data_IF_468836073390
#
_entry.id   IF_468836073390
#
_cell.length_a   1.000
_cell.length_b   1.000
_cell.length_c   1.000
_cell.angle_alpha   90.00
_cell.angle_beta   90.00
_cell.angle_gamma   90.00
#
_symmetry.space_group_name_H-M   'P 1'
#
loop_
_entity.id
_entity.type
_entity.pdbx_description
1 polymer ?
#
# COMPACT_ATOMS: atom_id res chain seq x y z
N UNK A 1 57.51 40.58 40.48
CA UNK A 1 57.95 40.27 38.77
C UNK A 1 56.80 39.60 38.03
N UNK A 2 55.82 40.31 37.68
CA UNK A 2 54.86 40.11 36.76
C UNK A 2 55.34 39.21 35.60
N UNK A 3 54.78 37.67 34.78
CA UNK A 3 54.83 37.47 33.32
C UNK A 3 53.36 37.12 33.21
N UNK A 4 53.10 37.47 32.17
CA UNK A 4 51.31 37.87 31.29
C UNK A 4 51.92 36.63 30.63
N UNK A 5 50.38 36.11 30.93
CA UNK A 5 49.87 34.92 30.30
C UNK A 5 48.71 35.03 29.13
N UNK A 6 49.18 34.92 27.81
CA UNK A 6 48.33 34.88 26.71
C UNK A 6 48.31 33.18 26.54
N UNK A 7 46.21 33.47 26.88
CA UNK A 7 45.84 31.88 26.18
C UNK A 7 45.33 31.69 25.06
N UNK A 8 46.28 31.05 23.97
CA UNK A 8 45.68 30.79 22.98
C UNK A 8 44.02 30.08 22.45
N UNK A 9 43.41 30.84 22.37
CA UNK A 9 42.31 30.02 21.72
C UNK A 9 41.88 29.61 20.51
N UNK A 10 42.56 28.03 20.49
CA UNK A 10 42.38 27.18 19.14
C UNK A 10 40.46 27.43 18.62
N UNK A 11 39.91 28.65 18.15
CA UNK A 11 39.03 27.81 17.63
C UNK A 11 39.01 26.74 16.56
N UNK A 12 38.47 25.48 16.99
CA UNK A 12 37.71 24.24 16.24
C UNK A 12 36.35 24.61 15.94
N UNK A 13 36.66 24.52 14.71
CA UNK A 13 35.45 25.20 13.32
C UNK A 13 35.23 23.54 13.47
N UNK A 14 34.21 23.14 14.24
CA UNK A 14 33.50 21.61 13.57
C UNK A 14 32.64 21.94 12.17
N UNK A 15 33.01 21.71 11.08
CA UNK A 15 31.79 21.24 10.25
C UNK A 15 31.20 20.56 10.31
N UNK A 16 29.90 20.96 11.05
CA UNK A 16 28.70 19.46 10.62
C UNK A 16 28.50 19.19 9.43
N UNK A 17 28.74 18.40 8.80
CA UNK A 17 28.13 18.12 7.15
C UNK A 17 26.84 17.87 8.00
N UNK A 18 25.96 18.56 7.62
CA UNK A 18 24.67 18.47 7.60
C UNK A 18 24.33 17.45 6.06
N UNK A 19 24.85 15.98 6.23
CA UNK A 19 23.78 15.25 4.81
C UNK A 19 22.57 15.40 5.12
N UNK A 20 22.20 16.63 4.50
CA UNK A 20 20.39 16.42 4.55
C UNK A 20 20.14 15.25 3.49
N UNK A 21 19.12 14.45 4.01
CA UNK A 21 18.58 13.81 3.78
C UNK A 21 16.97 14.76 3.11
N UNK A 22 17.51 14.95 1.86
CA UNK A 22 16.38 15.41 0.59
C UNK A 22 15.34 14.36 0.84
N UNK A 23 14.09 14.54 1.48
CA UNK A 23 12.67 13.45 1.10
C UNK A 23 13.00 13.90 -0.36
N UNK A 24 12.55 12.27 -0.84
CA UNK A 24 12.77 12.11 -2.47
C UNK A 24 11.41 12.63 -2.87
N UNK A 25 11.26 13.66 -3.32
CA UNK A 25 10.37 14.35 -4.12
C UNK A 25 10.58 13.97 -5.40
N UNK A 26 9.20 12.91 -5.92
CA UNK A 26 9.15 12.45 -7.03
C UNK A 26 8.91 14.06 -7.68
N UNK A 27 10.47 14.28 -8.43
CA UNK A 27 9.70 15.51 -9.34
C UNK A 27 8.96 15.06 -10.49
N UNK A 28 7.98 15.54 -11.16
CA UNK A 28 6.99 15.41 -11.81
C UNK A 28 8.15 15.16 -13.28
N UNK A 29 7.98 13.51 -13.64
CA UNK A 29 8.67 13.42 -14.55
C UNK A 29 8.37 14.12 -15.81
N UNK A 30 10.37 14.67 -16.15
CA UNK A 30 10.03 15.80 -17.48
C UNK A 30 10.10 15.27 -18.81
N UNK A 31 9.70 14.32 -18.93
CA UNK A 31 8.65 13.88 -20.12
C UNK A 31 7.53 13.86 -20.25
N UNK A 32 7.74 14.30 -21.64
CA UNK A 32 6.29 14.47 -22.45
C UNK A 32 5.61 13.30 -21.90
N UNK A 33 3.88 13.36 -21.54
CA UNK A 33 2.94 11.82 -21.39
C UNK A 33 3.39 11.61 -22.59
N UNK A 34 3.19 10.75 -22.80
CA UNK A 34 2.99 9.75 -24.07
C UNK A 34 1.01 10.17 -24.78
N UNK A 35 1.14 10.14 -26.47
CA UNK A 35 0.56 10.80 -26.87
C UNK A 35 -0.92 10.06 -26.94
N UNK A 36 -1.02 8.88 -26.14
CA UNK A 36 -2.01 8.00 -26.13
C UNK A 36 -2.54 8.65 -25.04
N UNK A 37 -1.94 8.78 -23.78
CA UNK A 37 -2.29 9.31 -22.49
C UNK A 37 -2.92 10.31 -22.81
N UNK A 38 -2.46 11.67 -23.61
CA UNK A 38 -3.18 12.91 -23.99
C UNK A 38 -4.27 12.70 -24.46
N UNK A 39 -4.16 11.32 -25.23
CA UNK A 39 -5.67 11.62 -26.35
C UNK A 39 -6.84 10.85 -24.99
N UNK A 40 -6.56 10.17 -24.15
CA UNK A 40 -7.60 9.29 -23.45
C UNK A 40 -7.76 10.13 -22.83
N UNK A 41 -6.68 11.14 -21.58
CA UNK A 41 -6.86 11.18 -20.19
C UNK A 41 -6.81 13.22 -20.22
N UNK A 42 -6.65 13.53 -21.71
CA UNK A 42 -5.99 14.95 -21.42
C UNK A 42 -4.72 15.20 -21.20
N UNK A 43 -4.36 16.92 -21.26
CA UNK A 43 -3.44 17.50 -20.85
C UNK A 43 -3.92 17.51 -19.53
N UNK A 44 -2.78 17.42 -18.46
CA UNK A 44 -2.36 17.43 -16.96
C UNK A 44 -2.65 18.57 -16.73
N UNK A 45 -2.96 18.66 -15.50
CA UNK A 45 -3.29 20.08 -14.90
C UNK A 45 -1.59 20.66 -14.27
N UNK A 46 -1.58 22.17 -14.31
CA UNK A 46 -0.17 22.35 -13.93
C UNK A 46 -0.28 22.11 -12.38
N UNK A 47 0.77 21.73 -11.90
CA UNK A 47 1.41 21.52 -10.22
C UNK A 47 2.07 23.09 -9.88
N UNK A 48 1.51 23.27 -8.98
CA UNK A 48 2.33 24.49 -8.47
C UNK A 48 3.20 23.94 -7.75
N UNK A 49 4.30 24.88 -7.90
CA UNK A 49 5.49 24.79 -7.43
C UNK A 49 5.58 24.88 -5.66
N UNK A 50 6.68 24.70 -5.01
CA UNK A 50 6.49 24.39 -3.74
C UNK A 50 5.67 23.87 -2.69
N UNK A 51 5.23 23.94 -1.13
CA UNK A 51 4.69 23.75 -0.43
C UNK A 51 3.12 24.21 -0.64
N UNK A 52 2.43 23.62 -0.29
CA UNK A 52 0.56 23.93 0.32
C UNK A 52 0.87 25.13 1.11
N UNK A 53 0.18 26.32 0.65
CA UNK A 53 -0.44 27.34 1.78
C UNK A 53 -0.84 26.67 3.27
N UNK A 54 0.12 27.67 4.65
CA UNK A 54 -0.57 27.21 5.60
C UNK A 54 -2.20 26.98 6.23
N UNK A 55 -2.70 27.76 5.16
CA UNK A 55 -4.56 27.96 4.76
C UNK A 55 -5.07 26.73 4.50
N UNK A 56 -4.39 26.40 3.52
CA UNK A 56 -4.77 25.03 2.77
C UNK A 56 -4.52 23.85 3.41
N UNK A 57 -3.01 24.20 4.07
CA UNK A 57 -2.93 22.42 5.04
C UNK A 57 -3.52 22.70 6.54
N UNK A 58 -4.39 23.66 6.72
CA UNK A 58 -4.94 24.01 7.68
C UNK A 58 -6.66 22.91 7.24
N UNK A 59 -7.12 23.55 6.30
CA UNK A 59 -8.28 23.03 5.09
C UNK A 59 -8.38 21.72 5.19
N UNK A 60 -7.27 20.70 4.68
CA UNK A 60 -6.86 19.77 4.45
C UNK A 60 -7.08 19.12 5.89
N UNK A 61 -6.43 19.35 6.99
CA UNK A 61 -6.22 19.12 8.39
C UNK A 61 -7.65 19.01 8.75
N UNK A 62 -8.49 19.77 8.85
CA UNK A 62 -10.37 20.06 8.92
C UNK A 62 -10.97 18.90 8.07
N UNK A 63 -10.73 19.08 6.64
CA UNK A 63 -11.67 18.07 6.10
C UNK A 63 -11.50 16.43 6.21
N UNK A 64 -9.94 16.01 6.42
CA UNK A 64 -9.60 14.62 5.97
C UNK A 64 -9.03 14.08 7.18
N UNK A 65 -8.81 14.73 8.59
CA UNK A 65 -7.98 14.13 9.57
C UNK A 65 -9.15 14.18 10.49
N UNK A 66 -9.58 15.26 10.70
CA UNK A 66 -10.69 16.12 11.90
C UNK A 66 -12.15 15.31 11.62
N UNK A 67 -11.96 14.97 10.64
CA UNK A 67 -13.66 14.45 9.52
C UNK A 67 -13.56 12.54 9.89
N UNK A 68 -13.17 11.83 10.80
CA UNK A 68 -12.51 10.77 10.85
C UNK A 68 -14.17 9.81 11.24
N UNK A 69 -15.03 10.44 10.76
CA UNK A 69 -16.30 9.85 10.30
C UNK A 69 -16.76 9.76 9.31
N UNK A 70 -17.13 9.47 8.16
CA UNK A 70 -17.55 9.47 6.71
C UNK A 70 -18.89 9.66 6.46
N UNK A 71 -19.19 9.96 7.82
CA UNK A 71 -20.76 10.01 7.59
C UNK A 71 -21.30 11.37 6.89
N UNK A 72 -21.52 11.87 7.32
CA UNK A 72 -22.22 13.79 7.18
C UNK A 72 -21.30 14.79 7.63
N UNK A 73 -20.65 15.63 6.61
CA UNK A 73 -19.60 16.46 7.23
C UNK A 73 -20.57 17.78 7.49
N UNK A 74 -20.12 18.49 8.53
CA UNK A 74 -20.42 19.45 9.00
C UNK A 74 -20.31 20.94 7.93
N UNK A 75 -20.35 21.82 8.40
CA UNK A 75 -20.58 23.16 7.67
C UNK A 75 -18.63 23.61 7.75
N UNK A 76 -17.96 23.02 8.86
CA UNK A 76 -16.85 23.34 8.56
C UNK A 76 -15.69 22.48 7.75
N UNK A 77 -16.11 21.43 7.65
CA UNK A 77 -15.38 20.66 6.90
C UNK A 77 -15.86 20.52 5.28
N UNK A 78 -17.50 21.18 4.63
CA UNK A 78 -18.13 21.32 3.69
C UNK A 78 -17.01 22.95 3.31
N UNK A 79 -16.92 23.80 4.49
CA UNK A 79 -15.89 25.28 3.93
C UNK A 79 -14.38 24.75 3.32
N UNK A 80 -13.85 23.88 4.48
CA UNK A 80 -12.43 23.73 4.02
C UNK A 80 -12.39 22.80 2.50
N UNK A 81 -13.25 22.26 2.20
CA UNK A 81 -13.27 21.23 1.49
C UNK A 81 -13.41 22.24 -0.16
N UNK A 82 -14.47 23.19 0.21
CA UNK A 82 -14.33 24.20 -0.61
C UNK A 82 -13.16 25.10 -1.06
N UNK A 83 -12.55 25.57 -0.02
CA UNK A 83 -11.02 26.18 -0.06
C UNK A 83 -10.00 25.12 -0.55
N UNK A 84 -10.05 23.75 -0.41
CA UNK A 84 -9.43 23.02 -1.31
C UNK A 84 -9.40 23.24 -2.45
N UNK A 85 -10.81 23.39 -3.09
CA UNK A 85 -11.19 22.80 -4.42
C UNK A 85 -10.84 24.65 -4.78
N UNK A 86 -10.79 25.57 -4.37
CA UNK A 86 -10.54 26.90 -4.79
C UNK A 86 -9.07 26.91 -4.78
N UNK A 87 -8.08 26.70 -4.24
CA UNK A 87 -6.79 26.54 -4.37
C UNK A 87 -6.24 26.20 -5.69
N UNK A 88 -6.92 25.46 -6.41
CA UNK A 88 -6.29 25.03 -7.76
C UNK A 88 -5.04 23.54 -7.66
N UNK A 89 -4.57 23.35 -6.85
CA UNK A 89 -3.46 22.41 -6.35
C UNK A 89 -4.33 20.85 -6.43
N UNK A 90 -3.83 20.55 -7.64
CA UNK A 90 -3.82 19.09 -7.96
C UNK A 90 -3.72 17.76 -7.42
N UNK A 91 -2.52 18.18 -6.41
CA UNK A 91 -2.10 17.14 -5.56
C UNK A 91 -3.01 16.81 -4.56
N UNK A 92 -3.70 17.58 -3.87
CA UNK A 92 -5.13 17.48 -3.10
C UNK A 92 -6.18 16.20 -3.62
N UNK A 93 -6.29 16.42 -4.67
CA UNK A 93 -6.98 14.89 -5.26
C UNK A 93 -6.75 13.86 -5.30
N UNK A 94 -5.67 13.58 -4.66
CA UNK A 94 -5.34 12.23 -4.24
C UNK A 94 -6.12 11.65 -2.73
N UNK A 95 -6.28 12.82 -2.10
CA UNK A 95 -6.87 12.82 -0.77
C UNK A 95 -8.21 12.28 -0.96
N UNK A 96 -8.70 13.16 -1.64
CA UNK A 96 -10.24 13.20 -1.97
C UNK A 96 -10.46 11.87 -2.96
N UNK A 97 -9.33 11.47 -3.50
CA UNK A 97 -9.59 9.93 -4.10
C UNK A 97 -9.55 8.73 -2.79
N UNK A 98 -8.58 8.58 -2.21
CA UNK A 98 -9.07 7.86 -1.06
C UNK A 98 -10.01 8.15 0.00
N UNK A 99 -10.43 9.44 0.02
CA UNK A 99 -11.51 9.25 0.48
C UNK A 99 -12.96 8.86 -0.34
N UNK A 100 -13.10 8.80 -1.43
CA UNK A 100 -13.86 8.39 -2.17
C UNK A 100 -14.37 6.71 -2.21
N UNK A 101 -13.15 6.53 -2.20
CA UNK A 101 -13.30 4.91 -2.02
C UNK A 101 -14.18 4.12 -0.76
N UNK A 102 -14.06 4.88 0.29
CA UNK A 102 -14.78 4.60 1.46
C UNK A 102 -16.05 5.56 1.74
N UNK A 103 -16.39 6.86 0.90
CA UNK A 103 -17.50 7.59 1.28
C UNK A 103 -19.21 6.83 1.29
N UNK A 104 -20.04 6.73 2.13
CA UNK A 104 -21.17 6.09 1.39
C UNK A 104 -22.50 6.81 1.41
N UNK A 105 -22.38 8.54 1.95
CA UNK A 105 -23.12 9.30 1.75
C UNK A 105 -22.88 10.12 0.49
N UNK A 106 -24.15 9.74 0.18
CA UNK A 106 -24.24 10.83 -1.69
C UNK A 106 -24.32 11.77 -1.49
N UNK A 107 -24.08 12.88 -0.63
CA UNK A 107 -24.05 14.26 -0.37
C UNK A 107 -22.55 14.16 -0.45
N UNK A 108 -21.80 13.57 0.63
CA UNK A 108 -20.55 13.98 0.50
C UNK A 108 -19.58 13.03 -0.49
N UNK A 109 -20.16 12.34 -1.30
CA UNK A 109 -19.27 11.22 -2.50
C UNK A 109 -19.69 12.90 -3.72
N UNK A 110 -21.01 13.50 -3.76
CA UNK A 110 -21.25 14.59 -4.61
C UNK A 110 -19.99 16.07 -4.36
N UNK A 111 -20.13 16.23 -3.00
CA UNK A 111 -18.66 17.16 -3.16
C UNK A 111 -17.49 16.74 -3.05
N UNK A 112 -17.30 15.79 -3.04
CA UNK A 112 -15.62 15.16 -2.95
C UNK A 112 -15.86 15.32 -4.75
N UNK A 113 -16.46 14.84 -5.28
CA UNK A 113 -16.50 14.29 -6.42
C UNK A 113 -16.23 15.79 -7.68
N UNK A 114 -16.97 16.69 -6.74
CA UNK A 114 -16.85 18.42 -7.37
C UNK A 114 -15.63 19.02 -7.33
N UNK A 115 -15.56 18.85 -6.01
CA UNK A 115 -13.97 19.27 -5.73
C UNK A 115 -12.87 18.51 -6.07
N UNK A 116 -12.81 17.58 -6.86
CA UNK A 116 -12.20 17.10 -7.75
C UNK A 116 -11.98 17.42 -8.77
N UNK A 117 -13.39 17.46 -9.61
CA UNK A 117 -13.19 18.30 -10.94
C UNK A 117 -12.87 19.55 -10.64
N UNK A 118 -12.74 20.08 -10.21
CA UNK A 118 -12.71 21.46 -10.00
C UNK A 118 -11.15 21.94 -9.79
N UNK A 119 -10.20 20.61 -8.80
CA UNK A 119 -8.88 20.80 -8.70
C UNK A 119 -8.42 19.92 -9.72
N UNK A 120 -8.90 19.10 -10.65
CA UNK A 120 -8.59 18.38 -12.35
C UNK A 120 -8.61 19.09 -13.42
N UNK A 121 -9.70 20.08 -13.39
CA UNK A 121 -10.19 20.56 -14.36
C UNK A 121 -11.25 20.00 -15.41
N UNK A 122 -11.62 18.52 -14.73
CA UNK A 122 -12.57 17.60 -15.37
C UNK A 122 -13.51 17.16 -14.44
N UNK A 123 -14.46 17.02 -15.60
CA UNK A 123 -16.00 16.91 -15.04
C UNK A 123 -16.13 15.07 -14.83
N UNK A 124 -15.95 14.56 -13.63
CA UNK A 124 -16.24 13.41 -13.32
C UNK A 124 -17.61 13.51 -12.37
N UNK A 125 -18.20 12.13 -13.10
CA UNK A 125 -19.72 11.93 -12.95
C UNK A 125 -20.21 10.57 -12.03
N UNK A 126 -21.27 10.16 -11.01
CA UNK A 126 -21.58 8.68 -10.98
C UNK A 126 -20.72 7.95 -10.02
N UNK A 127 -21.05 6.85 -9.00
CA UNK A 127 -20.77 5.96 -8.30
C UNK A 127 -18.91 5.73 -9.02
N UNK A 128 -18.67 5.86 -9.77
CA UNK A 128 -17.69 5.21 -9.86
C UNK A 128 -16.43 6.59 -10.25
N UNK A 129 -16.65 7.67 -9.49
CA UNK A 129 -16.17 9.19 -9.73
C UNK A 129 -14.47 8.25 -8.86
N UNK A 130 -14.63 7.81 -7.89
CA UNK A 130 -13.10 7.17 -7.46
C UNK A 130 -12.20 6.86 -8.50
N UNK A 131 -13.00 5.58 -9.51
CA UNK A 131 -11.99 5.23 -10.19
C UNK A 131 -11.27 6.01 -11.67
N UNK A 132 -11.87 6.86 -11.84
CA UNK A 132 -12.27 7.89 -12.71
C UNK A 132 -11.14 9.00 -12.07
N UNK A 133 -11.37 9.55 -11.25
CA UNK A 133 -10.53 10.68 -10.37
C UNK A 133 -9.02 9.77 -10.50
N UNK A 134 -9.11 8.28 -9.65
CA UNK A 134 -7.62 7.69 -9.60
C UNK A 134 -7.03 7.35 -10.80
N UNK A 135 -7.51 7.12 -11.79
CA UNK A 135 -7.21 7.11 -13.08
C UNK A 135 -6.77 8.43 -13.49
N UNK A 136 -6.78 9.37 -14.15
CA UNK A 136 -6.55 10.49 -14.38
C UNK A 136 -5.20 11.29 -13.32
N UNK A 137 -5.45 10.54 -12.03
CA UNK A 137 -4.09 11.33 -11.45
C UNK A 137 -2.99 10.04 -11.79
N UNK A 138 -3.17 8.87 -11.88
CA UNK A 138 -2.00 8.07 -12.20
C UNK A 138 -1.51 8.03 -13.68
N UNK A 139 -2.25 8.77 -14.35
CA UNK A 139 -1.87 8.67 -15.52
C UNK A 139 -1.19 9.96 -15.73
N UNK A 140 -1.76 10.90 -15.17
CA UNK A 140 -1.15 11.90 -15.57
C UNK A 140 0.34 12.13 -15.05
N UNK A 141 0.46 11.15 -13.79
CA UNK A 141 1.93 11.05 -12.54
C UNK A 141 1.46 12.56 -11.91
N UNK A 142 0.62 12.78 -11.44
CA UNK A 142 0.15 13.36 -10.22
C UNK A 142 1.12 13.38 -9.36
N UNK A 143 2.15 14.26 -8.31
CA UNK A 143 2.94 14.01 -7.25
C UNK A 143 1.95 14.31 -6.23
N UNK A 144 2.20 13.62 -5.22
CA UNK A 144 1.19 13.31 -4.00
C UNK A 144 1.47 14.91 -3.16
N UNK A 145 0.42 15.09 -2.09
CA UNK A 145 0.85 16.49 -1.75
C UNK A 145 1.59 16.34 -0.07
N UNK A 146 2.22 16.89 0.39
CA UNK A 146 2.85 16.97 1.56
C UNK A 146 1.99 16.61 2.99
N UNK A 147 2.50 15.08 3.53
CA UNK A 147 1.87 14.26 4.49
C UNK A 147 0.63 13.25 3.77
N UNK A 148 0.72 13.11 2.69
CA UNK A 148 -0.20 12.33 1.93
C UNK A 148 -0.13 10.94 2.94
N UNK A 149 0.71 10.42 3.23
CA UNK A 149 0.86 8.96 4.32
C UNK A 149 0.28 9.17 4.86
N UNK A 150 0.31 10.32 6.27
CA UNK A 150 -0.54 10.56 7.43
C UNK A 150 -1.90 10.65 6.90
N UNK A 151 -2.00 11.42 5.61
CA UNK A 151 -3.76 11.89 5.10
C UNK A 151 -4.32 9.98 4.64
N UNK A 152 -3.54 9.38 4.17
CA UNK A 152 -4.07 8.32 3.92
C UNK A 152 -4.43 7.06 4.94
N UNK A 153 -3.31 7.09 5.90
CA UNK A 153 -3.28 6.33 7.03
C UNK A 153 -5.07 6.65 7.77
N UNK A 154 -5.04 7.68 8.43
CA UNK A 154 -6.21 8.02 9.16
C UNK A 154 -7.55 7.95 7.84
N UNK A 155 -7.39 8.24 6.77
CA UNK A 155 -8.96 7.35 6.14
C UNK A 155 -9.12 6.32 6.06
N UNK A 156 -7.93 5.34 6.01
CA UNK A 156 -8.06 4.04 5.59
C UNK A 156 -8.05 3.20 7.28
N UNK A 157 -7.59 3.82 8.36
CA UNK A 157 -7.40 3.00 9.88
C UNK A 157 -8.42 3.84 10.28
N UNK A 158 -9.02 4.60 10.23
CA UNK A 158 -10.81 5.29 10.49
C UNK A 158 -11.71 5.06 9.94
N UNK A 159 -11.92 4.09 8.95
CA UNK A 159 -13.26 3.01 8.29
C UNK A 159 -12.55 1.71 8.66
N UNK A 160 -11.48 1.13 9.06
CA UNK A 160 -11.38 -0.56 8.99
C UNK A 160 -10.09 -0.50 10.25
N UNK A 161 -10.04 -1.05 11.06
CA UNK A 161 -9.03 -1.26 12.40
C UNK A 161 -8.22 -2.21 11.60
N UNK A 162 -6.82 -2.68 12.12
CA UNK A 162 -5.97 -3.64 11.63
C UNK A 162 -4.67 -3.09 10.93
N UNK A 163 -5.11 -2.01 10.24
CA UNK A 163 -3.95 -1.21 9.39
C UNK A 163 -2.63 -0.25 10.36
N UNK A 164 -3.36 0.14 10.74
CA UNK A 164 -2.47 1.24 11.58
C UNK A 164 -1.20 0.88 11.56
N UNK A 165 -0.46 -0.12 11.66
CA UNK A 165 0.95 -1.13 11.60
C UNK A 165 1.99 -0.67 10.09
N UNK A 166 0.83 -1.06 9.05
CA UNK A 166 0.85 -0.87 7.97
C UNK A 166 1.31 0.46 6.47
N UNK A 167 0.76 1.50 7.28
CA UNK A 167 0.84 2.94 6.84
C UNK A 167 1.84 3.31 7.51
N UNK A 168 3.56 3.57 7.03
CA UNK A 168 4.64 3.83 7.17
C UNK A 168 5.56 4.13 6.09
N UNK A 169 6.82 4.91 6.33
CA UNK A 169 7.49 5.24 5.25
C UNK A 169 8.34 3.60 4.90
N UNK A 170 8.52 3.88 3.44
CA UNK A 170 9.25 2.73 2.84
C UNK A 170 9.78 3.32 1.64
N UNK A 171 9.93 2.40 0.67
CA UNK A 171 10.03 2.27 -0.56
C UNK A 171 8.67 2.23 -2.03
N UNK A 172 7.44 1.66 -1.19
CA UNK A 172 6.77 1.85 -1.42
C UNK A 172 5.96 3.33 -2.26
N UNK A 173 5.27 3.40 -3.62
CA UNK A 173 4.79 4.91 -3.60
C UNK A 173 3.11 4.73 -3.10
N UNK A 174 2.78 4.83 -2.47
CA UNK A 174 1.28 5.15 -1.54
C UNK A 174 0.24 5.92 -2.50
N UNK A 175 0.81 6.38 -3.63
CA UNK A 175 -0.32 6.68 -4.35
C UNK A 175 -0.54 5.37 -5.43
N UNK A 176 -0.23 4.28 -5.52
CA UNK A 176 -0.62 3.33 -6.34
C UNK A 176 -1.36 2.14 -5.46
N UNK A 177 -1.63 2.46 -3.99
CA UNK A 177 -1.84 1.67 -2.82
C UNK A 177 -3.72 1.87 -2.88
N UNK A 178 -4.62 1.07 -3.07
CA UNK A 178 -6.05 1.16 -3.19
C UNK A 178 -6.28 0.16 -1.77
N UNK A 179 -7.93 -0.09 -1.36
CA UNK A 179 -8.09 -0.58 -0.66
C UNK A 179 -8.86 -1.88 -1.72
N UNK A 180 -9.17 -2.93 -1.53
CA UNK A 180 -8.88 -4.20 -2.33
C UNK A 180 -10.54 -4.74 -1.86
N UNK A 181 -11.36 -4.36 -1.33
CA UNK A 181 -12.50 -4.72 -0.95
C UNK A 181 -12.76 -5.61 0.14
N UNK A 182 -11.92 -5.94 0.72
CA UNK A 182 -11.60 -6.94 2.18
C UNK A 182 -10.79 -6.58 3.32
N UNK A 183 -10.83 -7.25 4.34
CA UNK A 183 -10.27 -6.24 5.33
C UNK A 183 -8.47 -7.27 5.58
N UNK A 184 -7.92 -7.09 6.56
CA UNK A 184 -6.91 -7.50 6.25
C UNK A 184 -7.02 -8.83 7.77
N UNK A 185 -6.14 -9.94 7.13
CA UNK A 185 -6.28 -11.20 7.78
C UNK A 185 -5.20 -10.96 9.03
N UNK A 186 -5.51 -10.71 10.07
CA UNK A 186 -4.53 -10.35 11.35
C UNK A 186 -4.80 -11.73 12.18
N UNK A 187 -5.24 -12.65 11.77
CA UNK A 187 -5.42 -13.92 12.70
C UNK A 187 -4.05 -14.04 13.14
N UNK A 188 -4.03 -15.01 14.66
CA UNK A 188 -2.73 -15.68 14.97
C UNK A 188 -2.67 -17.07 14.05
N UNK A 189 -1.15 -16.92 14.13
CA UNK A 189 -0.97 -18.17 13.20
C UNK A 189 -1.74 -19.63 14.01
N UNK A 190 -1.96 -20.18 12.74
CA UNK A 190 -2.89 -21.35 12.73
C UNK A 190 -4.29 -21.94 13.70
N UNK A 191 -4.91 -20.26 13.68
CA UNK A 191 -6.08 -19.81 14.26
C UNK A 191 -6.73 -20.64 12.90
N UNK A 192 -7.64 -21.59 12.43
CA UNK A 192 -8.04 -22.33 11.10
C UNK A 192 -9.70 -21.32 11.41
N UNK A 193 -10.10 -21.55 12.68
CA UNK A 193 -11.50 -21.29 13.08
C UNK A 193 -12.04 -20.01 13.25
N UNK A 194 -11.27 -19.05 13.50
CA UNK A 194 -11.25 -17.61 13.16
C UNK A 194 -12.08 -17.12 12.56
N UNK A 195 -13.32 -16.58 12.52
CA UNK A 195 -14.14 -15.86 11.22
C UNK A 195 -13.49 -14.74 11.14
N UNK A 196 -12.86 -14.31 9.74
CA UNK A 196 -13.00 -12.62 9.40
C UNK A 196 -13.49 -12.15 8.38
N UNK A 197 -13.84 -10.66 8.21
CA UNK A 197 -14.33 -10.22 6.81
C UNK A 197 -12.99 -9.82 6.19
N UNK A 198 -11.96 -10.89 5.88
CA UNK A 198 -10.67 -11.15 5.45
C UNK A 198 -10.89 -12.12 4.25
N UNK A 199 -10.06 -12.36 3.86
CA UNK A 199 -9.54 -13.61 2.63
C UNK A 199 -8.46 -14.55 3.53
N UNK A 200 -9.07 -15.14 4.11
CA UNK A 200 -8.11 -16.36 5.60
C UNK A 200 -6.99 -16.79 4.48
N UNK A 201 -6.11 -16.37 4.88
CA UNK A 201 -4.92 -17.33 4.79
C UNK A 201 -4.67 -18.78 5.51
N UNK A 202 -4.61 -19.87 4.75
CA UNK A 202 -4.22 -21.20 4.88
C UNK A 202 -3.11 -21.78 5.99
N UNK A 203 -2.58 -21.45 7.21
CA UNK A 203 -1.60 -22.33 7.46
C UNK A 203 -1.33 -23.60 8.07
N UNK A 204 -0.25 -24.53 7.41
CA UNK A 204 -0.04 -25.76 7.51
C UNK A 204 -1.47 -26.66 7.17
N UNK A 205 -2.02 -26.50 5.93
CA UNK A 205 -2.88 -26.95 6.02
C UNK A 205 -3.24 -28.87 5.56
N UNK A 206 -3.97 -28.99 5.62
CA UNK A 206 -4.07 -30.46 5.84
C UNK A 206 -4.04 -31.27 3.83
N UNK A 207 -3.15 -31.93 4.31
CA UNK A 207 -2.88 -32.70 2.81
C UNK A 207 -3.34 -34.20 2.74
N UNK A 208 -3.61 -34.30 1.37
CA UNK A 208 -4.31 -35.96 0.88
C UNK A 208 -3.41 -36.68 -0.11
N UNK A 209 -3.15 -37.81 0.29
CA UNK A 209 -2.29 -38.53 -1.03
C UNK A 209 -3.32 -38.15 -1.88
N UNK A 210 -2.51 -38.46 -3.39
CA UNK A 210 -2.51 -38.88 -4.89
C UNK A 210 -3.34 -39.84 -4.74
N UNK A 211 -3.54 -40.69 -4.30
CA UNK A 211 -4.18 -41.84 -4.19
C UNK A 211 -5.61 -41.54 -3.41
N UNK A 212 -5.90 -41.55 -2.38
CA UNK A 212 -7.10 -40.48 -1.93
C UNK A 212 -7.90 -39.08 -2.61
N UNK A 213 -7.24 -39.29 -3.01
CA UNK A 213 -7.53 -37.23 -3.81
C UNK A 213 -8.25 -37.40 -4.94
N UNK A 214 -10.00 -37.92 -4.73
CA UNK A 214 -10.87 -37.67 -5.50
C UNK A 214 -11.72 -36.68 -6.00
N UNK A 215 -11.61 -35.64 -5.05
CA UNK A 215 -12.22 -34.35 -5.38
C UNK A 215 -11.27 -33.39 -6.31
N UNK A 216 -10.23 -33.70 -7.03
CA UNK A 216 -9.64 -32.88 -7.94
C UNK A 216 -10.12 -33.82 -9.38
N UNK A 217 -10.21 -33.05 -10.46
CA UNK A 217 -10.41 -33.85 -11.93
C UNK A 217 -9.17 -33.72 -12.06
N UNK A 218 -8.66 -34.07 -13.83
CA UNK A 218 -7.30 -34.75 -13.76
C UNK A 218 -6.99 -33.09 -14.62
N UNK A 219 -8.17 -32.35 -15.32
CA UNK A 219 -8.03 -31.07 -15.66
C UNK A 219 -7.43 -30.06 -14.88
N UNK A 220 -7.67 -30.36 -14.01
CA UNK A 220 -7.61 -29.09 -12.73
C UNK A 220 -6.18 -28.51 -12.92
N UNK A 221 -5.87 -27.21 -13.07
CA UNK A 221 -4.25 -26.64 -12.12
C UNK A 221 -4.04 -26.57 -11.04
N UNK A 222 -2.93 -27.03 -11.26
CA UNK A 222 -2.40 -27.11 -9.64
C UNK A 222 -1.05 -26.54 -9.51
N UNK A 223 -0.68 -25.96 -8.58
CA UNK A 223 0.91 -25.40 -8.23
C UNK A 223 1.39 -26.04 -7.64
N UNK A 224 2.56 -26.73 -8.35
CA UNK A 224 3.36 -27.56 -8.20
C UNK A 224 4.72 -26.90 -7.30
N UNK A 225 5.07 -27.80 -5.91
CA UNK A 225 6.21 -27.44 -5.15
C UNK A 225 6.89 -28.41 -4.73
N UNK A 226 8.41 -28.51 -5.38
CA UNK A 226 9.12 -29.47 -4.57
C UNK A 226 9.91 -29.08 -3.66
N UNK A 227 10.50 -29.43 -2.62
CA UNK A 227 11.77 -28.70 -1.26
C UNK A 227 12.01 -30.12 -1.03
N UNK A 228 13.58 -30.59 -1.25
CA UNK A 228 14.50 -31.92 -0.74
C UNK A 228 14.00 -32.67 -1.26
N UNK A 229 13.38 -33.04 -1.98
CA UNK A 229 12.33 -34.57 -2.89
C UNK A 229 10.60 -34.65 -2.21
N UNK A 230 10.50 -33.91 -1.41
CA UNK A 230 8.90 -34.00 -0.64
C UNK A 230 8.43 -32.66 -1.95
N UNK A 231 7.39 -33.48 -2.86
CA UNK A 231 6.55 -32.57 -3.50
C UNK A 231 5.17 -32.16 -2.82
N UNK A 232 4.77 -30.96 -3.31
CA UNK A 232 3.53 -30.66 -3.22
C UNK A 232 2.41 -29.91 -4.08
N UNK A 233 1.16 -30.49 -4.37
CA UNK A 233 0.40 -29.50 -5.13
C UNK A 233 -0.61 -28.67 -4.22
N UNK A 234 -0.99 -27.38 -4.90
CA UNK A 234 -2.25 -26.47 -4.26
C UNK A 234 -2.79 -26.22 -5.33
N UNK A 235 -4.12 -26.52 -5.12
CA UNK A 235 -4.88 -26.44 -6.55
C UNK A 235 -5.79 -25.02 -6.54
N UNK A 236 -5.81 -24.30 -8.19
CA UNK A 236 -5.79 -23.39 -7.96
C UNK A 236 -7.24 -22.93 -7.54
N UNK A 237 -8.17 -23.33 -7.30
CA UNK A 237 -9.41 -23.44 -6.73
C UNK A 237 -9.30 -22.32 -5.08
N UNK A 238 -8.53 -23.63 -5.01
CA UNK A 238 -8.23 -23.32 -3.17
C UNK A 238 -7.40 -22.23 -3.08
N UNK A 239 -6.48 -21.67 -3.76
CA UNK A 239 -5.78 -20.71 -3.94
C UNK A 239 -6.31 -19.60 -4.21
N UNK A 240 -7.43 -19.85 -5.28
CA UNK A 240 -8.43 -18.48 -5.09
C UNK A 240 -9.01 -18.16 -3.94
N UNK A 241 -9.40 -19.18 -3.34
CA UNK A 241 -10.10 -18.90 -1.76
C UNK A 241 -9.30 -17.97 -0.80
N UNK A 242 -8.12 -18.64 -0.71
CA UNK A 242 -6.95 -17.93 0.32
C UNK A 242 -6.06 -17.23 0.01
N UNK A 243 -5.68 -17.29 -0.85
CA UNK A 243 -4.89 -16.34 -1.29
C UNK A 243 -3.57 -15.83 -0.48
N UNK A 244 -3.17 -16.98 0.37
CA UNK A 244 -2.20 -16.87 0.94
C UNK A 244 -2.46 -18.32 1.56
N UNK A 245 -0.89 -19.22 1.62
CA UNK A 245 -0.57 -20.19 2.01
C UNK A 245 0.92 -20.40 3.27
N UNK A 246 0.68 -20.82 4.41
CA UNK A 246 1.87 -20.68 4.78
C UNK A 246 2.10 -22.10 5.40
N UNK A 247 3.15 -22.81 4.66
CA UNK A 247 3.08 -24.46 4.74
C UNK A 247 4.74 -24.94 5.18
N UNK A 248 5.06 -26.03 5.48
CA UNK A 248 6.36 -26.53 5.62
C UNK A 248 6.36 -27.67 4.79
N UNK A 249 7.19 -27.95 3.79
CA UNK A 249 7.96 -28.82 2.92
C UNK A 249 9.06 -29.00 3.05
N UNK A 250 9.46 -30.08 2.75
CA UNK A 250 11.05 -30.69 2.66
C UNK A 250 11.68 -30.20 4.19
N UNK A 251 11.24 -29.69 4.86
CA UNK A 251 11.58 -29.15 6.49
C UNK A 251 11.85 -27.61 6.04
N UNK A 252 11.23 -27.21 5.26
CA UNK A 252 11.40 -25.92 4.75
C UNK A 252 10.23 -24.93 5.45
N UNK A 253 10.30 -23.80 6.25
CA UNK A 253 9.34 -23.29 5.94
C UNK A 253 8.78 -22.34 4.65
N UNK A 254 7.55 -22.11 4.17
CA UNK A 254 6.83 -21.47 3.02
C UNK A 254 5.90 -20.82 3.02
N UNK A 255 6.01 -19.47 2.35
CA UNK A 255 5.25 -18.97 1.89
C UNK A 255 4.64 -18.74 0.35
N UNK A 256 3.32 -18.86 0.60
CA UNK A 256 2.86 -19.15 -1.39
C UNK A 256 1.45 -17.90 -1.29
N UNK A 257 2.06 -16.80 -1.34
CA UNK A 257 0.74 -15.92 -1.81
C UNK A 257 0.18 -16.26 -3.80
N UNK A 258 -1.02 -15.65 -3.25
CA UNK A 258 -1.84 -16.21 -5.10
C UNK A 258 -2.50 -14.98 -4.81
N UNK A 259 -2.38 -14.06 -6.27
CA UNK A 259 -3.26 -13.06 -6.36
C UNK A 259 -4.37 -13.22 -7.76
N UNK A 260 -5.28 -13.10 -7.35
CA UNK A 260 -6.62 -13.16 -8.04
C UNK A 260 -6.67 -13.09 -9.19
N UNK A 261 -6.53 -11.16 -9.12
CA UNK A 261 -6.65 -9.97 -9.82
C UNK A 261 -5.55 -10.79 -11.25
N UNK A 262 -4.24 -11.03 -10.72
CA UNK A 262 -3.02 -11.57 -11.63
C UNK A 262 -3.33 -13.13 -12.28
N UNK A 263 -3.78 -14.18 -11.62
CA UNK A 263 -3.78 -15.61 -11.69
C UNK A 263 -2.43 -15.80 -11.56
N UNK A 264 -1.75 -14.85 -10.20
CA UNK A 264 -0.54 -16.07 -10.68
C UNK A 264 -0.49 -16.32 -8.91
N UNK A 265 0.39 -17.47 -9.06
CA UNK A 265 1.58 -17.71 -7.68
C UNK A 265 2.90 -17.45 -7.60
N UNK A 266 3.29 -17.37 -6.28
CA UNK A 266 4.79 -17.53 -6.01
C UNK A 266 5.44 -18.28 -4.76
N UNK A 267 6.21 -18.70 -4.23
CA UNK A 267 6.67 -19.54 -3.21
C UNK A 267 7.44 -18.90 -3.28
N UNK A 268 7.77 -18.61 -1.37
CA UNK A 268 8.67 -18.32 -1.11
C UNK A 268 9.19 -18.85 0.17
N UNK A 269 10.72 -19.08 0.76
CA UNK A 269 11.18 -19.09 1.51
C UNK A 269 10.98 -18.15 2.76
N UNK A 270 10.30 -18.64 3.99
CA UNK A 270 10.09 -17.42 4.82
C UNK A 270 10.89 -18.04 6.82
N UNK A 271 12.01 -19.17 6.22
CA UNK A 271 12.69 -19.39 7.19
C UNK A 271 13.92 -19.05 6.90
N UNK A 272 14.73 -18.55 8.31
CA UNK A 272 16.38 -18.16 8.19
C UNK A 272 16.53 -16.66 7.70
N UNK A 273 15.50 -15.98 7.51
CA UNK A 273 15.41 -14.30 7.31
C UNK A 273 16.56 -13.93 8.04
N UNK A 274 17.58 -12.77 8.04
CA UNK A 274 18.42 -12.12 8.59
C UNK A 274 17.25 -11.38 9.53
N UNK A 275 18.05 -11.42 11.01
CA UNK A 275 17.01 -10.50 11.94
C UNK A 275 16.04 -11.08 12.40
N UNK A 276 15.47 -11.80 11.97
CA UNK A 276 14.05 -13.05 12.36
C UNK A 276 14.45 -14.18 13.29
N UNK A 277 14.02 -14.34 14.22
CA UNK A 277 13.86 -15.36 14.68
C UNK A 277 13.27 -16.35 15.21
N UNK A 278 12.44 -16.21 14.25
CA UNK A 278 11.63 -17.97 13.42
C UNK A 278 11.41 -17.22 12.17
N UNK A 279 10.00 -18.14 11.32
CA UNK A 279 9.59 -18.00 10.32
C UNK A 279 8.91 -16.72 10.14
N UNK A 280 8.86 -16.16 9.19
CA UNK A 280 7.46 -15.55 8.73
C UNK A 280 6.40 -15.81 8.15
N UNK A 281 5.35 -15.22 9.07
CA UNK A 281 3.83 -16.00 8.75
C UNK A 281 3.09 -14.67 7.69
N UNK A 282 3.66 -15.10 6.77
CA UNK A 282 2.46 -13.83 5.50
C UNK A 282 1.08 -13.97 5.39
N UNK A 283 0.99 -12.58 5.63
CA UNK A 283 -0.81 -12.40 4.91
C UNK A 283 -1.43 -11.99 4.22
N UNK A 284 -2.52 -11.81 3.79
CA UNK A 284 -3.31 -10.83 2.89
C UNK A 284 -3.43 -9.12 3.91
N UNK A 285 -3.14 -8.32 3.11
CA UNK A 285 -3.54 -7.12 3.68
C UNK A 285 -5.04 -6.49 3.22
N UNK A 286 -5.68 -6.94 2.71
CA UNK A 286 -6.50 -6.22 2.24
C UNK A 286 -6.36 -5.51 1.00
N UNK A 287 -5.04 -4.80 0.65
CA UNK A 287 -4.15 -3.80 0.21
C UNK A 287 -4.38 -4.28 -1.27
N UNK A 288 -4.26 -3.31 -2.61
CA UNK A 288 -3.64 -3.61 -3.46
C UNK A 288 -2.67 -2.74 -3.95
N UNK A 289 -1.36 -2.74 -4.70
CA UNK A 289 -0.40 -2.26 -5.26
C UNK A 289 -0.84 -2.05 -6.53
N UNK A 290 -1.39 -1.31 -7.43
CA UNK A 290 -1.65 -1.28 -9.36
C UNK A 290 -2.05 -3.01 -9.09
N UNK A 291 -3.41 -2.51 -8.76
CA UNK A 291 -4.22 -4.37 -8.94
C UNK A 291 -3.14 -5.35 -8.32
N UNK A 292 -2.47 -5.23 -7.80
CA UNK A 292 -1.52 -6.42 -7.40
C UNK A 292 -1.89 -6.51 -6.03
N UNK A 293 -2.20 -7.50 -5.26
CA UNK A 293 -2.04 -8.10 -3.96
C UNK A 293 -0.82 -7.72 -3.21
N UNK A 294 -0.58 -7.18 -2.39
CA UNK A 294 0.05 -6.39 -1.03
C UNK A 294 0.19 -7.43 0.12
N UNK A 295 0.77 -8.37 0.42
CA UNK A 295 1.33 -8.95 1.24
C UNK A 295 2.02 -8.60 2.66
N UNK A 296 1.74 -8.69 3.70
CA UNK A 296 2.49 -8.76 4.98
C UNK A 296 2.90 -9.68 5.72
N UNK A 297 4.26 -9.35 6.69
CA UNK A 297 4.50 -10.37 7.77
C UNK A 297 3.65 -10.25 9.18
N UNK A 298 2.94 -10.87 9.64
CA UNK A 298 1.66 -10.87 11.05
C UNK A 298 3.01 -10.43 12.15
N UNK A 299 4.09 -10.58 12.51
CA UNK A 299 5.01 -10.49 13.57
C UNK A 299 5.36 -8.97 13.21
N UNK A 300 6.49 -8.50 12.49
CA UNK A 300 7.24 -7.23 11.86
C UNK A 300 6.36 -6.33 11.04
N UNK A 301 4.93 -6.78 10.69
CA UNK A 301 4.19 -5.90 9.81
C UNK A 301 4.91 -5.38 8.68
N UNK A 302 6.01 -5.71 8.63
CA UNK A 302 6.81 -5.41 7.08
C UNK A 302 5.53 -5.48 5.62
N UNK A 303 5.48 -5.02 5.09
CA UNK A 303 4.98 -4.96 3.69
C UNK A 303 5.55 -5.20 2.54
N UNK A 304 5.39 -6.51 1.59
CA UNK A 304 6.31 -7.19 0.87
C UNK A 304 5.46 -7.19 -0.63
N UNK A 305 6.26 -6.67 -1.64
CA UNK A 305 6.06 -7.07 -3.05
C UNK A 305 5.74 -8.53 -3.17
N UNK A 306 4.47 -8.93 -3.74
CA UNK A 306 3.75 -10.12 -3.70
C UNK A 306 4.67 -10.62 -4.78
N UNK A 307 5.53 -10.39 -5.73
CA UNK A 307 5.89 -11.09 -7.29
C UNK A 307 7.01 -10.86 -6.89
N UNK A 308 7.89 -9.72 -6.09
CA UNK A 308 9.45 -9.91 -6.06
C UNK A 308 9.79 -10.43 -4.81
N UNK A 309 8.87 -10.69 -3.76
CA UNK A 309 9.30 -10.86 -2.55
C UNK A 309 9.72 -9.79 -1.87
N UNK A 310 9.90 -8.77 -2.09
CA UNK A 310 11.08 -7.66 -1.74
C UNK A 310 10.48 -7.15 -0.96
N UNK A 311 11.01 -6.44 0.54
CA UNK A 311 10.18 -6.07 1.50
C UNK A 311 10.24 -4.51 0.97
N UNK A 312 9.10 -3.96 1.22
CA UNK A 312 8.89 -2.30 0.68
C UNK A 312 8.77 -1.05 2.05
N UNK A 313 8.12 -2.00 3.31
CA UNK A 313 7.70 -0.95 4.60
C UNK A 313 8.01 -1.87 5.52
N UNK A 314 8.67 -1.46 6.48
CA UNK A 314 8.59 -1.38 7.73
C UNK A 314 10.15 -2.29 8.30
N UNK A 315 10.41 -2.75 9.53
CA UNK A 315 11.55 -3.14 9.90
C UNK A 315 12.49 -4.24 9.26
N UNK A 316 11.92 -5.38 8.36
CA UNK A 316 12.51 -5.87 7.00
C UNK A 316 12.57 -5.32 5.73
N UNK A 317 12.10 -3.76 5.80
CA UNK A 317 12.43 -2.77 4.67
C UNK A 317 13.51 -3.24 3.83
N UNK A 318 14.04 -3.43 2.52
CA UNK A 318 14.91 -4.04 1.43
C UNK A 318 15.60 -5.45 1.90
N UNK A 319 14.83 -6.17 2.69
CA UNK A 319 14.70 -7.08 2.55
C UNK A 319 14.30 -8.65 1.53
N UNK A 320 14.67 -9.44 0.79
CA UNK A 320 14.04 -9.97 -0.35
C UNK A 320 13.92 -11.36 0.18
N UNK A 321 12.67 -11.98 0.02
CA UNK A 321 12.36 -13.45 0.32
C UNK A 321 13.22 -13.98 -0.55
N UNK A 322 13.75 -15.46 -0.62
CA UNK A 322 14.45 -16.58 -1.32
C UNK A 322 13.01 -16.87 -2.05
N UNK A 323 13.16 -17.18 -3.09
CA UNK A 323 12.44 -17.76 -4.38
C UNK A 323 12.70 -19.61 -3.51
N UNK A 324 11.48 -20.55 -4.48
CA UNK A 324 11.44 -21.61 -4.59
C UNK A 324 11.22 -21.89 -6.23
N UNK A 325 12.35 -21.80 -6.75
CA UNK A 325 11.79 -22.18 -8.34
C UNK A 325 11.33 -23.17 -8.33
N UNK A 326 10.55 -23.72 -8.85
CA UNK A 326 9.79 -24.83 -9.43
C UNK A 326 10.60 -25.64 -10.26
N UNK A 327 11.48 -26.66 -10.37
CA UNK A 327 11.94 -27.03 -11.66
C UNK A 327 10.85 -28.16 -12.03
N UNK A 328 10.32 -27.41 -12.99
CA UNK A 328 9.66 -28.10 -14.08
C UNK A 328 10.32 -29.38 -14.82
#
# INVERSE_FOLDING_TARGET
>A
MAQSRLSFLQVVALALVLCGLSPLTHAQSSNPLPDYVIEEFGEAPEVPAGPLSPAIQFAARVAFIDSTKLGTWDKNQKQALTAIAESGDPRLAWIISDMLRFVGSRGTQKALTQAASDLLGKKFKGRSSWHAVTSHLLAWDIPEPPEYLEYKRVIFTSNFPGWEKLFVEGSIDWRLVSWGGVLIDDRAYNTTDERCNCIPAADNPDVTSVADTKWIKDDEIVFGIEVNGESRAYPRRTMEVREMVNDTLGGRSLGIPYCTLCGAAQAYFTDNIPGVDDRLVLRTSGLLSRSNKVMYDLTTHSIFDTFLGHAVTGPLLDRTLNWNRPQW
#
